data_IF_125984185411
#
_entry.id   IF_125984185411
#
_cell.length_a   1.000
_cell.length_b   1.000
_cell.length_c   1.000
_cell.angle_alpha   90.00
_cell.angle_beta   90.00
_cell.angle_gamma   90.00
#
_symmetry.space_group_name_H-M   'P 1'
#
loop_
_entity.id
_entity.type
_entity.pdbx_description
1 polymer ?
#
# COMPACT_ATOMS: atom_id res chain seq x y z
N UNK A 1 -0.44 21.53 21.50
CA UNK A 1 -0.94 23.02 21.03
C UNK A 1 -2.20 22.96 19.68
N UNK A 2 -3.17 23.25 20.52
CA UNK A 2 -4.39 23.67 19.81
C UNK A 2 -4.58 24.23 18.34
N UNK A 3 -4.84 24.10 16.76
CA UNK A 3 -4.63 24.85 16.14
C UNK A 3 -5.63 26.20 16.21
N UNK A 4 -5.65 27.13 15.83
CA UNK A 4 -6.73 28.44 16.20
C UNK A 4 -7.10 28.87 14.65
N UNK A 5 -8.20 29.43 14.89
CA UNK A 5 -8.44 30.22 13.63
C UNK A 5 -9.13 31.63 13.91
N UNK A 6 -8.96 32.16 13.29
CA UNK A 6 -10.21 33.98 13.52
C UNK A 6 -11.62 33.72 12.54
N UNK A 7 -12.75 33.46 13.44
CA UNK A 7 -13.94 33.92 13.04
C UNK A 7 -14.55 34.96 13.47
N UNK A 8 -14.94 35.78 12.37
CA UNK A 8 -16.19 37.19 12.95
C UNK A 8 -15.22 38.13 13.67
N UNK A 9 -14.45 38.04 13.92
CA UNK A 9 -13.26 38.82 14.81
C UNK A 9 -12.67 38.02 16.17
N UNK A 10 -13.05 36.89 16.36
CA UNK A 10 -13.14 36.48 17.41
C UNK A 10 -11.81 35.03 17.12
N UNK A 11 -10.43 34.39 17.98
CA UNK A 11 -10.17 33.36 17.72
C UNK A 11 -11.03 31.75 18.27
N UNK A 12 -10.78 31.18 17.71
CA UNK A 12 -11.57 29.85 18.04
C UNK A 12 -11.19 28.71 18.04
N UNK A 13 -10.89 27.66 18.64
CA UNK A 13 -10.10 26.53 18.12
C UNK A 13 -10.71 26.00 17.04
N UNK A 14 -9.99 25.53 16.07
CA UNK A 14 -10.15 24.96 14.73
C UNK A 14 -9.32 23.38 14.89
N UNK A 15 -10.18 22.72 14.52
CA UNK A 15 -10.14 21.19 14.83
C UNK A 15 -10.43 20.63 13.03
N UNK A 16 -9.16 19.77 12.38
CA UNK A 16 -9.11 19.65 11.50
C UNK A 16 -10.47 17.79 11.49
N UNK A 17 -11.33 17.52 11.22
CA UNK A 17 -11.82 16.36 11.03
C UNK A 17 -11.28 15.19 9.60
N UNK A 18 -11.21 13.73 9.88
CA UNK A 18 -10.48 13.40 8.91
C UNK A 18 -11.70 13.54 8.01
N UNK A 19 -11.49 12.92 6.80
CA UNK A 19 -12.55 12.88 6.03
C UNK A 19 -13.19 11.87 5.73
N UNK A 20 -14.78 11.84 5.89
CA UNK A 20 -15.96 10.74 6.19
C UNK A 20 -16.16 10.52 4.58
N UNK A 21 -16.15 9.28 4.24
CA UNK A 21 -16.83 9.02 2.80
C UNK A 21 -18.08 8.05 3.13
N UNK A 22 -18.67 8.53 1.86
CA UNK A 22 -20.30 7.91 1.92
C UNK A 22 -20.66 7.42 0.61
N UNK A 23 -20.77 5.97 0.53
CA UNK A 23 -21.06 5.18 -0.24
C UNK A 23 -22.08 4.58 -0.70
N UNK A 24 -22.54 4.51 -2.06
CA UNK A 24 -23.95 4.16 -2.59
C UNK A 24 -24.03 2.53 -1.81
N UNK A 25 -25.41 2.02 -1.36
CA UNK A 25 -25.40 0.52 -1.00
C UNK A 25 -25.18 -0.08 -2.21
N UNK A 26 -24.72 -1.07 -1.95
CA UNK A 26 -24.07 -2.20 -2.46
C UNK A 26 -25.68 -3.28 -3.28
N UNK A 27 -25.84 -3.50 -4.26
CA UNK A 27 -26.79 -3.99 -4.78
C UNK A 27 -26.35 -4.91 -5.93
N UNK A 28 -26.89 -6.50 -5.07
CA UNK A 28 -25.93 -7.63 -6.56
C UNK A 28 -26.96 -8.09 -7.23
N UNK A 29 -26.97 -8.67 -7.90
CA UNK A 29 -27.97 -9.35 -9.46
C UNK A 29 -28.61 -10.73 -8.46
N UNK A 30 -27.95 -11.02 -8.30
CA UNK A 30 -28.35 -12.87 -7.23
C UNK A 30 -27.21 -12.87 -6.02
N UNK A 31 -27.51 -14.00 -5.72
CA UNK A 31 -26.89 -14.49 -4.44
C UNK A 31 -25.26 -14.96 -4.77
N UNK A 32 -25.07 -15.77 -5.70
CA UNK A 32 -23.86 -15.98 -6.25
C UNK A 32 -22.82 -14.67 -6.23
N UNK A 33 -23.25 -13.58 -6.84
CA UNK A 33 -22.28 -12.18 -6.82
C UNK A 33 -22.10 -11.52 -5.45
N UNK A 34 -23.16 -11.63 -4.58
CA UNK A 34 -22.98 -11.25 -3.48
C UNK A 34 -22.03 -12.26 -2.60
N UNK A 35 -21.57 -13.60 -2.73
CA UNK A 35 -21.24 -14.55 -1.79
C UNK A 35 -19.35 -14.28 -2.54
N UNK A 36 -19.49 -14.12 -3.76
CA UNK A 36 -18.31 -13.68 -4.95
C UNK A 36 -17.34 -12.67 -3.97
N UNK A 37 -18.58 -11.39 -3.75
CA UNK A 37 -18.31 -10.34 -3.27
C UNK A 37 -17.59 -10.24 -1.54
N UNK A 38 -18.38 -11.18 -1.12
CA UNK A 38 -17.85 -11.23 0.38
C UNK A 38 -16.70 -11.85 0.60
N UNK A 39 -16.75 -12.88 0.06
CA UNK A 39 -15.29 -13.80 -0.28
C UNK A 39 -13.69 -12.78 -0.70
N UNK A 40 -14.30 -12.22 -1.66
CA UNK A 40 -13.21 -11.27 -1.97
C UNK A 40 -13.03 -10.07 -0.83
N UNK A 41 -13.79 -9.02 -0.83
CA UNK A 41 -13.75 -8.77 1.01
C UNK A 41 -12.69 -9.66 1.93
N UNK A 42 -13.24 -10.67 2.19
CA UNK A 42 -12.50 -11.30 3.14
C UNK A 42 -11.03 -11.49 3.01
N UNK A 43 -10.64 -11.89 1.50
CA UNK A 43 -9.68 -12.36 0.97
C UNK A 43 -8.71 -10.65 1.13
N UNK A 44 -9.20 -9.68 0.52
CA UNK A 44 -8.49 -8.46 0.77
C UNK A 44 -8.14 -8.12 2.61
N UNK A 45 -8.92 -8.66 3.24
CA UNK A 45 -8.98 -8.02 4.41
C UNK A 45 -7.53 -8.59 5.07
N UNK A 46 -7.28 -10.06 4.71
CA UNK A 46 -6.08 -10.72 4.95
C UNK A 46 -4.59 -10.74 4.30
N UNK A 47 -5.04 -10.33 3.29
CA UNK A 47 -3.81 -9.95 2.09
C UNK A 47 -3.46 -8.49 2.32
N UNK A 48 -4.02 -7.45 2.27
CA UNK A 48 -3.84 -6.36 2.16
C UNK A 48 -2.89 -5.73 3.43
N UNK A 49 -2.81 -6.17 5.02
CA UNK A 49 -1.06 -6.02 5.75
C UNK A 49 -0.68 -6.66 5.42
N UNK A 50 -0.18 -7.69 4.73
CA UNK A 50 0.87 -8.40 3.77
C UNK A 50 1.42 -7.31 2.59
N UNK A 51 0.12 -6.97 1.85
CA UNK A 51 0.78 -6.25 0.71
C UNK A 51 1.81 -4.91 1.17
N UNK A 52 0.78 -4.16 2.11
CA UNK A 52 1.39 -2.69 2.81
C UNK A 52 2.81 -2.86 3.32
N UNK A 53 3.30 -4.15 4.02
CA UNK A 53 4.84 -4.53 4.51
C UNK A 53 5.75 -4.78 3.54
N UNK A 54 5.34 -5.52 2.18
CA UNK A 54 6.07 -5.69 1.29
C UNK A 54 5.90 -4.30 0.61
N UNK A 55 5.50 -3.43 0.39
CA UNK A 55 5.30 -2.02 -0.51
C UNK A 55 6.00 -1.34 0.31
N UNK A 56 6.65 -1.43 1.49
CA UNK A 56 6.93 -0.34 2.55
C UNK A 56 8.77 -0.89 2.33
N UNK A 57 8.77 -2.41 2.59
CA UNK A 57 10.45 -2.95 2.47
C UNK A 57 10.78 -2.13 0.62
N UNK A 58 9.69 -2.35 0.05
CA UNK A 58 10.42 -1.83 -0.92
C UNK A 58 10.74 -0.35 -1.00
N UNK A 59 9.92 0.41 -0.83
CA UNK A 59 10.11 2.15 -0.55
C UNK A 59 11.56 2.36 0.27
N UNK A 60 11.20 1.62 1.02
CA UNK A 60 12.78 1.67 2.04
C UNK A 60 13.89 1.30 1.33
N UNK A 61 13.92 -0.16 0.37
CA UNK A 61 15.11 -0.89 -0.39
C UNK A 61 15.18 0.61 -1.82
N UNK A 62 14.59 1.11 -2.22
CA UNK A 62 14.49 2.49 -2.99
C UNK A 62 14.89 3.30 -2.57
N UNK A 63 14.64 3.96 -1.75
CA UNK A 63 15.34 4.89 -0.52
C UNK A 63 16.98 4.77 -0.61
N UNK A 64 17.22 3.32 -0.28
CA UNK A 64 18.27 3.15 0.63
C UNK A 64 19.13 3.03 -0.68
N UNK A 65 19.30 2.65 -1.87
CA UNK A 65 19.64 2.42 -3.02
C UNK A 65 20.21 4.02 -3.79
N UNK A 66 19.24 4.76 -3.77
CA UNK A 66 19.49 5.86 -4.41
C UNK A 66 20.90 6.70 -3.53
N UNK A 67 21.09 6.45 -2.24
CA UNK A 67 22.06 7.09 -1.38
C UNK A 67 23.19 6.31 -2.05
N UNK A 68 23.58 4.89 -2.54
CA UNK A 68 24.43 4.48 -2.82
C UNK A 68 25.36 4.64 -4.33
N UNK A 69 26.40 5.26 -4.42
CA UNK A 69 26.97 5.61 -5.90
C UNK A 69 27.29 4.94 -6.82
N UNK A 70 27.60 3.88 -6.44
CA UNK A 70 28.48 2.51 -7.66
C UNK A 70 26.93 1.45 -8.00
N UNK A 71 27.17 1.26 -8.69
CA UNK A 71 25.85 0.32 -9.55
C UNK A 71 26.28 -0.87 -9.60
N UNK A 72 27.43 -1.40 -8.84
CA UNK A 72 27.60 -3.32 -8.23
C UNK A 72 27.15 -2.97 -7.07
N UNK A 73 27.52 -1.86 -6.14
CA UNK A 73 26.95 -1.49 -4.64
C UNK A 73 25.14 -2.05 -4.66
N UNK A 74 24.52 -1.27 -5.62
CA UNK A 74 23.39 -1.07 -5.96
C UNK A 74 22.63 -2.60 -6.19
N UNK A 75 23.21 -3.18 -6.85
CA UNK A 75 22.93 -4.46 -7.68
C UNK A 75 23.10 -5.72 -6.29
N UNK A 76 24.36 -5.29 -5.71
CA UNK A 76 24.17 -6.08 -4.14
C UNK A 76 23.65 -6.39 -3.04
N UNK A 77 23.51 -4.98 -3.18
CA UNK A 77 21.89 -4.66 -2.12
C UNK A 77 20.81 -5.27 -2.51
N UNK A 78 20.20 -4.85 -3.73
CA UNK A 78 19.03 -5.71 -4.34
C UNK A 78 18.99 -7.60 -4.23
N UNK A 79 20.27 -7.93 -4.57
CA UNK A 79 20.14 -8.77 -4.49
C UNK A 79 20.36 -9.67 -2.85
N UNK A 80 21.06 -8.71 -2.11
CA UNK A 80 20.51 -8.71 -0.66
C UNK A 80 19.20 -9.17 0.12
N UNK A 81 18.40 -8.01 -0.36
CA UNK A 81 16.97 -7.66 -0.21
C UNK A 81 16.08 -8.61 -0.83
N UNK A 82 16.19 -8.98 -1.57
CA UNK A 82 15.54 -10.22 -2.50
C UNK A 82 15.53 -11.12 -1.53
N UNK A 83 16.99 -11.84 -1.42
CA UNK A 83 17.31 -13.11 -0.56
C UNK A 83 16.00 -12.90 0.78
N UNK A 84 16.84 -11.74 1.70
CA UNK A 84 15.92 -11.19 2.72
C UNK A 84 14.11 -11.20 2.70
N UNK A 85 13.40 -10.95 1.82
CA UNK A 85 12.00 -11.10 1.33
C UNK A 85 12.10 -12.52 0.91
N UNK A 86 12.54 -13.58 0.48
CA UNK A 86 12.23 -14.78 0.41
C UNK A 86 12.67 -15.23 1.41
N UNK A 87 13.21 -15.65 1.76
CA UNK A 87 13.41 -15.81 3.23
C UNK A 87 11.71 -15.45 4.52
N UNK A 88 12.00 -14.59 4.28
CA UNK A 88 11.30 -13.89 5.33
C UNK A 88 9.57 -14.28 5.07
N UNK A 89 9.01 -14.15 3.37
CA UNK A 89 7.64 -13.93 3.00
C UNK A 89 7.29 -15.38 2.70
N UNK A 90 8.37 -15.99 2.35
CA UNK A 90 7.45 -17.91 1.99
C UNK A 90 7.31 -18.48 3.00
N UNK A 91 7.49 -18.73 3.76
CA UNK A 91 6.93 -18.98 4.85
C UNK A 91 5.04 -18.38 5.07
N UNK A 92 5.20 -17.39 4.56
CA UNK A 92 3.79 -16.72 4.81
C UNK A 92 3.17 -16.95 3.83
N UNK A 93 3.44 -16.97 2.72
CA UNK A 93 3.27 -17.10 1.50
C UNK A 93 2.32 -18.41 1.26
N UNK A 94 3.40 -19.66 1.50
CA UNK A 94 2.63 -20.83 1.54
C UNK A 94 1.86 -21.19 2.44
N UNK A 95 1.07 -20.45 3.58
CA UNK A 95 -0.42 -20.38 4.10
C UNK A 95 -1.36 -19.96 3.52
N UNK A 96 -0.98 -19.15 2.20
CA UNK A 96 -2.11 -18.47 1.53
C UNK A 96 -2.92 -19.16 0.15
N UNK A 97 -3.84 -19.12 0.13
CA UNK A 97 -4.65 -20.07 -0.96
C UNK A 97 -4.02 -18.79 -2.15
N UNK A 98 -4.36 -19.90 -3.11
CA UNK A 98 -4.00 -19.44 -4.65
C UNK A 98 -4.60 -18.00 -5.22
N UNK A 99 -5.98 -18.24 -4.84
CA UNK A 99 -6.84 -16.88 -4.96
C UNK A 99 -6.06 -15.91 -3.92
N UNK A 100 -5.90 -15.78 -2.72
CA UNK A 100 -5.44 -14.97 -2.13
C UNK A 100 -3.40 -14.67 -2.51
N UNK A 101 -2.97 -15.80 -3.38
CA UNK A 101 -1.76 -15.03 -4.05
C UNK A 101 -1.80 -14.28 -5.39
N UNK A 102 -2.67 -14.33 -5.67
CA UNK A 102 -2.96 -13.47 -6.77
C UNK A 102 -3.72 -12.12 -7.08
N UNK A 103 -4.12 -12.22 -5.60
CA UNK A 103 -4.41 -10.82 -5.01
C UNK A 103 -3.79 -10.26 -4.45
N UNK A 104 -2.33 -11.07 -3.72
CA UNK A 104 -1.10 -10.16 -2.84
C UNK A 104 -1.01 -9.40 -3.98
N UNK A 105 -0.36 -10.40 -4.87
CA UNK A 105 0.31 -10.06 -6.79
C UNK A 105 -0.18 -8.45 -6.87
N UNK A 106 -1.34 -8.61 -6.95
CA UNK A 106 -2.28 -7.47 -7.63
C UNK A 106 -2.25 -6.42 -6.67
N UNK A 107 -2.45 -6.17 -5.63
CA UNK A 107 -2.22 -5.43 -4.16
C UNK A 107 -0.74 -4.61 -4.77
N UNK A 108 -0.15 -5.35 -4.79
CA UNK A 108 1.44 -4.90 -4.38
C UNK A 108 2.02 -4.24 -5.87
N UNK A 109 1.44 -4.68 -6.85
CA UNK A 109 1.71 -3.84 -8.29
C UNK A 109 0.76 -3.03 -7.98
N UNK A 110 -0.60 -2.40 -7.70
CA UNK A 110 -0.99 -1.15 -7.71
C UNK A 110 -0.15 -0.25 -7.09
N UNK A 111 0.31 -0.41 -6.01
CA UNK A 111 0.80 0.65 -5.02
C UNK A 111 2.34 0.52 -5.54
N UNK A 112 2.98 0.07 -6.02
CA UNK A 112 4.44 -0.03 -6.83
C UNK A 112 4.33 0.94 -8.06
N UNK A 113 2.85 0.60 -9.01
CA UNK A 113 2.83 1.83 -9.98
C UNK A 113 2.31 3.06 -9.54
N UNK A 114 1.56 3.42 -8.36
CA UNK A 114 1.05 4.74 -7.58
C UNK A 114 2.31 5.21 -7.77
N UNK A 115 3.25 4.68 -6.92
CA UNK A 115 4.63 5.11 -6.54
C UNK A 115 5.29 5.84 -7.74
N UNK A 116 5.41 4.70 -8.72
CA UNK A 116 6.45 5.21 -10.03
C UNK A 116 6.04 6.39 -10.92
N UNK A 117 4.56 6.71 -10.66
CA UNK A 117 3.64 7.98 -11.02
C UNK A 117 4.33 8.72 -10.63
N UNK A 118 3.83 9.06 -8.93
CA UNK A 118 4.33 9.99 -7.87
C UNK A 118 6.06 10.33 -8.26
N UNK A 119 7.05 9.42 -8.78
CA UNK A 119 8.03 9.92 -8.89
C UNK A 119 8.60 10.61 -10.50
N UNK A 120 7.61 10.04 -11.25
CA UNK A 120 7.32 10.97 -12.53
C UNK A 120 6.98 12.41 -12.36
N UNK A 121 5.61 12.31 -11.28
CA UNK A 121 5.64 13.68 -11.41
C UNK A 121 6.70 14.74 -10.44
N UNK A 122 6.94 14.38 -9.69
CA UNK A 122 8.21 14.70 -8.05
C UNK A 122 9.26 15.01 -9.31
N UNK A 123 10.06 14.21 -10.20
CA UNK A 123 11.32 14.84 -10.62
C UNK A 123 10.65 15.63 -12.08
N UNK A 124 11.35 17.04 -12.18
CA UNK A 124 11.23 17.99 -13.07
C UNK A 124 12.60 17.51 -14.15
N UNK A 125 11.93 17.16 -14.93
CA UNK A 125 13.11 17.16 -16.41
C UNK A 125 14.26 17.77 -16.46
#
# INVERSE_FOLDING_TARGET
>A
MVPVCVYKGDTIPAVQLPNVYIFRPLKFKNEKERREYYRLVRNVKKTLPLAREINRAVIETYEYIETLPDKKAREKHLKLVEKGLKEQYTPIMKKLTFSQGKLLIKLVNRQTDSIKLLQHCLVPA
#
